data_IF_228811309387
#
_entry.id   IF_228811309387
#
_cell.length_a   1.000
_cell.length_b   1.000
_cell.length_c   1.000
_cell.angle_alpha   90.00
_cell.angle_beta   90.00
_cell.angle_gamma   90.00
#
_symmetry.space_group_name_H-M   'P 1'
#
loop_
_entity.id
_entity.type
_entity.pdbx_description
1 polymer ?
#
# COMPACT_ATOMS: atom_id res chain seq x y z
N UNK A 1 23.86 -6.13 7.72
CA UNK A 1 23.01 -5.55 7.14
C UNK A 1 22.99 -4.44 7.65
N UNK A 2 23.06 -3.20 6.82
CA UNK A 2 23.05 -1.41 6.60
C UNK A 2 21.18 -1.69 7.01
N UNK A 3 21.20 -0.51 7.57
CA UNK A 3 19.54 0.16 7.91
C UNK A 3 19.44 0.86 6.68
N UNK A 4 20.09 1.48 5.73
CA UNK A 4 19.59 1.72 4.34
C UNK A 4 19.27 0.75 3.57
N UNK A 5 19.51 -0.46 3.47
CA UNK A 5 18.83 -1.49 2.66
C UNK A 5 17.63 -2.11 3.13
N UNK A 6 17.09 -1.76 4.17
CA UNK A 6 15.94 -2.10 4.71
C UNK A 6 15.16 -0.99 4.67
N UNK A 7 15.69 0.47 4.73
CA UNK A 7 14.58 0.90 3.82
C UNK A 7 14.28 1.54 2.35
N UNK A 8 15.01 0.90 1.58
CA UNK A 8 15.26 0.85 -0.03
C UNK A 8 13.79 -0.17 -0.23
N UNK A 9 13.86 -1.61 0.69
CA UNK A 9 13.03 -2.21 0.68
C UNK A 9 11.72 -2.55 1.31
N UNK A 10 11.86 -0.73 2.30
CA UNK A 10 10.06 -0.23 2.24
C UNK A 10 9.65 0.25 2.08
N UNK A 11 10.35 0.95 1.04
CA UNK A 11 9.65 2.40 -0.04
C UNK A 11 9.90 1.80 -1.14
N UNK A 12 9.88 0.72 -1.86
CA UNK A 12 10.03 0.23 -2.80
C UNK A 12 8.31 0.35 -3.89
N UNK A 13 7.84 1.45 -3.85
CA UNK A 13 6.61 2.13 -5.10
C UNK A 13 7.50 2.30 -5.80
N UNK A 14 6.53 1.71 -6.69
CA UNK A 14 7.06 2.05 -8.38
C UNK A 14 6.12 2.93 -8.62
N UNK A 15 6.67 4.14 -9.00
CA UNK A 15 5.59 4.88 -10.21
C UNK A 15 5.55 3.92 -11.22
N UNK A 16 4.05 3.93 -11.70
CA UNK A 16 3.58 2.85 -13.12
C UNK A 16 2.66 3.79 -14.08
N UNK A 17 2.48 5.46 -13.54
CA UNK A 17 2.28 6.70 -14.48
C UNK A 17 1.91 7.52 -13.64
N UNK A 18 0.86 8.11 -14.22
CA UNK A 18 0.05 9.37 -13.97
C UNK A 18 -1.26 9.60 -13.93
N UNK A 19 -2.14 9.76 -13.28
CA UNK A 19 -3.76 10.07 -13.52
C UNK A 19 -4.37 11.28 -13.63
N UNK A 20 -5.37 11.51 -14.35
CA UNK A 20 -6.01 12.59 -13.73
C UNK A 20 -7.75 12.15 -13.56
N UNK A 21 -7.68 13.38 -12.59
CA UNK A 21 -9.17 13.24 -11.92
C UNK A 21 -9.58 14.63 -10.95
N UNK A 22 -10.68 14.41 -10.21
CA UNK A 22 -11.41 15.21 -9.39
C UNK A 22 -10.26 15.69 -8.66
N UNK A 23 -9.22 14.88 -7.62
CA UNK A 23 -7.95 15.43 -7.16
C UNK A 23 -6.93 16.02 -7.98
N UNK A 24 -7.12 16.65 -9.06
CA UNK A 24 -6.30 16.61 -9.99
C UNK A 24 -4.92 15.70 -10.44
N UNK A 25 -4.12 15.97 -10.75
CA UNK A 25 -2.80 15.12 -11.73
C UNK A 25 -2.03 14.24 -10.34
N UNK A 26 -2.64 13.35 -10.31
CA UNK A 26 -1.38 12.72 -9.40
C UNK A 26 -0.82 11.01 -9.59
N UNK A 27 0.22 10.93 -9.34
CA UNK A 27 1.39 9.62 -9.40
C UNK A 27 0.37 8.34 -9.10
N UNK A 28 0.44 7.32 -9.53
CA UNK A 28 -0.48 5.90 -9.57
C UNK A 28 0.66 5.23 -9.20
N UNK A 29 0.95 4.25 -8.21
CA UNK A 29 2.05 3.60 -7.88
C UNK A 29 1.50 2.61 -7.91
N UNK A 30 1.91 1.35 -7.66
CA UNK A 30 1.67 -0.24 -7.91
C UNK A 30 3.02 -0.86 -6.58
N UNK A 31 2.09 -1.95 -5.50
CA UNK A 31 2.97 -2.73 -4.42
C UNK A 31 2.33 -3.82 -5.02
N UNK A 32 3.08 -4.88 -5.05
CA UNK A 32 2.85 -6.31 -4.47
C UNK A 32 2.91 -7.00 -3.33
N UNK A 33 1.69 -7.04 -2.41
CA UNK A 33 1.93 -7.66 -1.35
C UNK A 33 2.66 -8.68 -0.81
N UNK A 34 3.29 -9.39 -0.21
CA UNK A 34 4.31 -10.16 -0.09
C UNK A 34 3.00 -11.30 0.45
N UNK A 35 2.95 -12.73 -0.35
CA UNK A 35 2.08 -13.84 -0.62
C UNK A 35 2.26 -14.82 1.41
N UNK A 36 2.90 -14.19 1.67
CA UNK A 36 3.49 -14.80 3.13
C UNK A 36 2.24 -14.62 3.97
N UNK A 37 1.26 -13.71 3.83
CA UNK A 37 -0.10 -13.17 4.83
C UNK A 37 -1.20 -14.07 4.24
N UNK A 38 -1.18 -14.55 3.33
CA UNK A 38 -2.41 -15.76 3.14
C UNK A 38 -3.04 -14.98 2.01
N UNK A 39 -4.29 -15.22 1.58
CA UNK A 39 -5.42 -14.63 0.59
C UNK A 39 -5.79 -13.64 1.83
N UNK A 40 -6.10 -12.04 1.12
CA UNK A 40 -6.93 -11.03 1.33
C UNK A 40 -8.06 -11.10 1.17
N UNK A 41 -9.36 -11.15 1.94
CA UNK A 41 -10.29 -11.35 2.31
C UNK A 41 -11.10 -10.10 2.49
N UNK A 42 -11.02 -9.28 2.82
CA UNK A 42 -11.73 -7.90 2.86
C UNK A 42 -10.35 -6.79 3.31
N UNK A 43 -11.18 -5.68 2.84
CA UNK A 43 -10.18 -4.27 2.99
C UNK A 43 -11.61 -3.04 3.07
N UNK A 44 -10.64 -2.12 3.91
CA UNK A 44 -11.71 -1.07 4.45
C UNK A 44 -10.43 0.31 3.89
N UNK A 45 -11.23 1.57 2.78
CA UNK A 45 -10.02 2.54 2.62
C UNK A 45 -10.95 3.49 3.81
N UNK A 46 -9.90 4.74 4.19
CA UNK A 46 -9.84 5.87 5.05
C UNK A 46 -11.60 6.94 5.02
N UNK A 47 -12.37 6.82 4.78
CA UNK A 47 -13.32 7.42 4.37
C UNK A 47 -13.65 8.91 4.22
N UNK A 48 -11.95 9.62 5.55
CA UNK A 48 -11.76 10.60 5.77
C UNK A 48 -11.37 11.76 4.77
N UNK A 49 -10.26 10.88 4.15
CA UNK A 49 -9.38 11.09 2.99
C UNK A 49 -7.79 11.25 3.56
N UNK A 50 -7.44 10.76 4.81
CA UNK A 50 -6.33 10.34 5.58
C UNK A 50 -5.85 9.52 4.78
N UNK A 51 -5.59 8.83 3.82
CA UNK A 51 -4.81 8.28 3.29
C UNK A 51 -4.47 6.80 3.55
N UNK A 52 -5.44 6.16 4.06
CA UNK A 52 -4.67 4.41 4.72
C UNK A 52 -6.19 3.93 4.27
N UNK A 53 -5.26 2.47 5.11
CA UNK A 53 -6.06 1.43 3.98
C UNK A 53 -5.91 -0.17 4.90
N UNK A 54 -6.78 -0.49 5.73
CA UNK A 54 -6.65 -2.04 6.02
C UNK A 54 -7.13 -3.28 5.23
N UNK A 55 -6.55 -4.04 5.52
CA UNK A 55 -6.55 -5.55 4.95
C UNK A 55 -6.48 -6.83 5.78
N UNK A 56 -8.05 -7.19 6.10
CA UNK A 56 -7.93 -8.53 6.31
C UNK A 56 -7.19 -9.96 5.59
N UNK A 57 -6.42 -10.90 6.47
CA UNK A 57 -6.17 -11.74 5.37
C UNK A 57 -6.44 -13.43 6.33
N UNK A 58 -6.22 -14.37 5.57
CA UNK A 58 -7.10 -16.09 5.87
C UNK A 58 -5.84 -16.22 6.84
N UNK A 59 -4.55 -15.89 6.76
CA UNK A 59 -3.22 -16.19 8.20
C UNK A 59 -3.40 -15.06 9.19
N UNK A 60 -5.19 -14.80 9.97
CA UNK A 60 -5.20 -14.37 10.69
C UNK A 60 -4.36 -12.52 11.51
N UNK A 61 -3.93 -12.42 10.21
CA UNK A 61 -3.27 -10.90 10.05
C UNK A 61 -4.55 -9.68 9.46
N UNK A 62 -4.13 -8.24 10.33
CA UNK A 62 -4.79 -7.74 9.63
C UNK A 62 -3.65 -6.12 9.23
N UNK A 63 -3.31 -6.07 7.88
CA UNK A 63 -2.32 -5.35 7.45
C UNK A 63 -2.65 -3.79 7.84
N UNK A 64 -1.56 -3.07 8.16
CA UNK A 64 -1.92 -0.93 8.16
C UNK A 64 -1.45 -0.83 6.93
N UNK A 65 -1.82 -0.05 5.48
CA UNK A 65 -1.12 0.39 4.90
C UNK A 65 -1.07 2.07 4.89
N UNK A 66 -0.03 3.16 5.08
CA UNK A 66 -0.54 4.47 4.92
C UNK A 66 0.25 4.86 3.02
N UNK A 67 -0.67 5.36 2.75
CA UNK A 67 -1.01 4.80 1.17
C UNK A 67 -0.40 6.84 0.67
N UNK A 68 -0.11 7.81 1.68
CA UNK A 68 0.95 8.89 0.99
C UNK A 68 2.39 8.51 0.77
#
# INVERSE_FOLDING_TARGET
MSNYQVWRELLNRSIVGKSSGPLGMHEVWRREVSKNYGLVTSFCVDPWGENWLTMGCTNRQLMLWDLR
#
